data_IF_924757995001
#
_entry.id   IF_924757995001
#
_cell.length_a   1.000
_cell.length_b   1.000
_cell.length_c   1.000
_cell.angle_alpha   90.00
_cell.angle_beta   90.00
_cell.angle_gamma   90.00
#
_symmetry.space_group_name_H-M   'P 1'
#
loop_
_entity.id
_entity.type
_entity.pdbx_description
1 polymer ?
#
# COMPACT_ATOMS: atom_id res chain seq x y z
N UNK A 1 -42.92 -15.52 -34.40
CA UNK A 1 -42.52 -14.90 -32.91
C UNK A 1 -41.21 -14.90 -33.19
N UNK A 2 -40.20 -14.03 -32.89
CA UNK A 2 -38.82 -14.02 -32.44
C UNK A 2 -38.85 -15.03 -31.10
N UNK A 3 -38.16 -15.93 -31.12
CA UNK A 3 -37.85 -16.26 -30.11
C UNK A 3 -36.88 -15.45 -28.56
N UNK A 4 -37.71 -15.33 -27.78
CA UNK A 4 -37.29 -14.62 -26.46
C UNK A 4 -36.49 -15.31 -25.59
N UNK A 5 -35.48 -15.06 -25.05
CA UNK A 5 -34.06 -15.23 -24.11
C UNK A 5 -34.30 -15.00 -22.99
N UNK A 6 -34.97 -15.15 -21.70
CA UNK A 6 -34.82 -14.37 -20.64
C UNK A 6 -34.20 -15.88 -19.63
N UNK A 7 -33.36 -14.98 -18.84
CA UNK A 7 -32.86 -15.20 -18.18
C UNK A 7 -31.02 -15.38 -18.40
N UNK A 8 -30.05 -16.01 -17.23
CA UNK A 8 -28.95 -15.69 -17.22
C UNK A 8 -28.36 -17.05 -18.45
N UNK A 9 -27.07 -16.60 -18.92
CA UNK A 9 -26.60 -17.09 -19.84
C UNK A 9 -24.80 -17.14 -20.11
N UNK A 10 -24.49 -18.58 -19.65
CA UNK A 10 -23.09 -18.47 -19.37
C UNK A 10 -22.40 -17.59 -20.93
N UNK A 11 -21.06 -17.05 -20.90
CA UNK A 11 -20.56 -16.37 -21.96
C UNK A 11 -18.95 -16.37 -21.53
N UNK A 12 -18.93 -16.08 -22.97
CA UNK A 12 -16.93 -15.51 -22.74
C UNK A 12 -16.63 -14.76 -23.29
N UNK A 13 -15.66 -13.74 -22.97
CA UNK A 13 -15.42 -12.91 -23.45
C UNK A 13 -14.32 -12.61 -24.42
N UNK A 14 -14.43 -11.88 -25.87
CA UNK A 14 -13.51 -12.37 -26.35
C UNK A 14 -12.50 -11.02 -27.18
N UNK A 15 -13.27 -9.82 -26.63
CA UNK A 15 -12.52 -8.81 -26.91
C UNK A 15 -13.29 -8.20 -25.92
N UNK A 16 -12.28 -7.36 -25.05
CA UNK A 16 -12.69 -6.08 -24.38
C UNK A 16 -12.38 -4.66 -24.82
N UNK A 17 -12.12 -4.24 -25.85
CA UNK A 17 -11.86 -3.27 -26.21
C UNK A 17 -12.74 -2.01 -26.42
N UNK A 18 -13.10 -1.16 -26.28
CA UNK A 18 -14.42 -0.33 -26.28
C UNK A 18 -14.08 0.86 -26.92
N UNK A 19 -14.05 1.25 -28.02
CA UNK A 19 -13.12 2.90 -28.42
C UNK A 19 -14.43 3.85 -27.72
N UNK A 20 -15.99 3.10 -27.56
CA UNK A 20 -16.31 4.69 -26.64
C UNK A 20 -16.76 4.42 -25.18
N UNK A 21 -15.76 3.67 -24.80
CA UNK A 21 -15.47 3.81 -23.28
C UNK A 21 -16.46 3.21 -22.35
N UNK A 22 -17.71 2.44 -23.18
CA UNK A 22 -19.01 2.62 -22.30
C UNK A 22 -18.42 0.64 -21.53
N UNK A 23 -17.88 0.62 -21.54
CA UNK A 23 -17.52 -1.02 -20.97
C UNK A 23 -18.51 -2.02 -22.03
N UNK A 24 -18.52 -2.05 -22.99
CA UNK A 24 -18.78 -3.01 -24.32
C UNK A 24 -17.85 -4.46 -24.34
N UNK A 25 -18.40 -4.85 -24.31
CA UNK A 25 -17.59 -6.47 -24.30
C UNK A 25 -17.72 -6.98 -25.61
N UNK A 26 -17.32 -8.23 -26.33
CA UNK A 26 -17.65 -9.06 -27.35
C UNK A 26 -17.69 -10.31 -26.65
N UNK A 27 -18.81 -10.57 -26.84
CA UNK A 27 -19.18 -11.94 -25.86
C UNK A 27 -19.64 -13.29 -26.85
N UNK A 28 -19.03 -14.59 -26.79
CA UNK A 28 -19.38 -15.79 -27.32
C UNK A 28 -20.07 -16.22 -26.21
N UNK A 29 -21.79 -16.60 -26.48
CA UNK A 29 -22.80 -17.36 -26.25
C UNK A 29 -22.96 -18.54 -26.45
N UNK A 30 -22.92 -19.57 -26.77
CA UNK A 30 -23.16 -20.87 -27.36
C UNK A 30 -23.79 -21.46 -26.89
N UNK A 31 -24.99 -21.19 -26.02
CA UNK A 31 -26.17 -21.58 -25.51
C UNK A 31 -27.32 -20.90 -26.83
N UNK A 32 -26.65 -19.76 -27.12
CA UNK A 32 -28.21 -18.64 -27.81
C UNK A 32 -27.47 -18.87 -29.70
N UNK A 33 -26.05 -18.62 -29.48
CA UNK A 33 -25.52 -17.67 -31.04
C UNK A 33 -24.54 -19.51 -31.17
N UNK A 34 -24.30 -19.44 -32.55
CA UNK A 34 -23.23 -20.30 -32.77
C UNK A 34 -21.78 -19.78 -32.60
N UNK A 35 -20.93 -20.90 -32.31
CA UNK A 35 -20.13 -20.76 -31.05
C UNK A 35 -18.92 -19.92 -31.99
N UNK A 36 -18.89 -19.90 -33.35
CA UNK A 36 -18.06 -18.62 -33.89
C UNK A 36 -18.58 -16.95 -33.82
N UNK A 37 -19.67 -17.18 -33.49
CA UNK A 37 -20.10 -15.39 -33.30
C UNK A 37 -19.95 -14.97 -32.19
N UNK A 38 -19.71 -13.48 -32.38
CA UNK A 38 -19.16 -13.17 -31.43
C UNK A 38 -20.45 -11.49 -31.30
N UNK A 39 -21.29 -11.27 -30.14
CA UNK A 39 -21.65 -10.06 -29.90
C UNK A 39 -21.91 -9.09 -29.00
N UNK A 40 -21.91 -7.64 -29.06
CA UNK A 40 -21.63 -6.61 -28.65
C UNK A 40 -22.46 -6.82 -27.14
N UNK A 41 -22.09 -7.12 -26.30
CA UNK A 41 -22.85 -6.78 -24.81
C UNK A 41 -22.41 -5.99 -23.83
N UNK A 42 -23.51 -4.62 -23.69
CA UNK A 42 -23.12 -3.64 -22.65
C UNK A 42 -23.29 -3.90 -21.32
N UNK A 43 -22.10 -3.12 -20.75
CA UNK A 43 -22.04 -2.96 -19.29
C UNK A 43 -23.24 -3.19 -18.77
N UNK A 44 -24.02 -3.73 -17.80
CA UNK A 44 -25.11 -3.35 -16.38
C UNK A 44 -24.26 -3.53 -15.55
N UNK A 45 -23.60 -2.82 -14.63
CA UNK A 45 -23.03 -2.78 -13.59
C UNK A 45 -23.04 -1.79 -12.80
N UNK A 46 -22.77 -1.92 -11.33
CA UNK A 46 -23.29 -1.36 -10.22
C UNK A 46 -22.76 0.07 -10.58
N UNK A 47 -23.51 1.56 -10.19
CA UNK A 47 -23.26 2.59 -10.34
C UNK A 47 -21.30 3.07 -9.55
N UNK A 48 -20.81 3.62 -10.18
CA UNK A 48 -19.24 3.90 -9.60
C UNK A 48 -18.39 2.68 -9.91
N UNK A 49 -18.78 1.50 -10.35
CA UNK A 49 -17.80 0.47 -10.37
C UNK A 49 -17.41 -0.04 -11.77
N UNK A 50 -16.30 0.10 -12.41
CA UNK A 50 -15.88 0.46 -13.68
C UNK A 50 -15.04 -1.09 -13.72
N UNK A 51 -15.25 -1.84 -14.16
CA UNK A 51 -14.46 -3.57 -13.94
C UNK A 51 -14.70 -3.96 -15.01
N UNK A 52 -14.26 -4.08 -16.07
CA UNK A 52 -13.98 -4.54 -17.34
C UNK A 52 -13.62 -5.55 -17.01
N UNK A 53 -14.23 -7.10 -17.94
CA UNK A 53 -13.78 -8.36 -17.85
C UNK A 53 -12.26 -8.68 -18.63
N UNK A 54 -11.47 -9.22 -18.49
CA UNK A 54 -10.25 -9.72 -19.41
C UNK A 54 -10.27 -10.52 -20.39
N UNK A 55 -10.10 -11.01 -21.55
CA UNK A 55 -10.39 -11.71 -22.90
C UNK A 55 -10.53 -12.82 -22.11
N UNK A 56 -11.23 -14.21 -22.77
CA UNK A 56 -11.59 -15.07 -22.21
C UNK A 56 -11.82 -15.44 -20.74
N UNK A 57 -12.67 -14.23 -19.85
CA UNK A 57 -13.12 -14.12 -18.66
C UNK A 57 -14.34 -15.18 -19.03
N UNK A 58 -15.09 -15.76 -18.24
CA UNK A 58 -16.34 -16.35 -17.97
C UNK A 58 -17.40 -15.13 -17.38
N UNK A 59 -18.64 -14.88 -17.92
CA UNK A 59 -19.22 -13.65 -17.45
C UNK A 59 -20.82 -14.12 -18.05
N UNK A 60 -21.34 -13.50 -16.92
CA UNK A 60 -23.17 -13.71 -17.36
C UNK A 60 -23.78 -12.95 -18.18
N UNK A 61 -24.41 -13.37 -18.96
CA UNK A 61 -25.18 -12.74 -20.48
C UNK A 61 -26.63 -13.22 -20.23
N UNK A 62 -26.94 -11.53 -20.28
CA UNK A 62 -28.98 -11.54 -20.39
C UNK A 62 -28.59 -10.70 -21.54
N UNK A 63 -30.11 -10.65 -22.18
CA UNK A 63 -30.89 -10.13 -22.90
C UNK A 63 -31.63 -9.54 -22.66
N UNK A 64 -31.70 -8.03 -23.18
CA UNK A 64 -32.71 -6.76 -22.69
C UNK A 64 -34.66 -7.23 -23.46
N UNK A 65 -35.26 -7.32 -22.35
CA UNK A 65 -36.59 -8.39 -22.72
C UNK A 65 -36.84 -9.48 -23.31
N UNK A 66 -35.59 -9.75 -23.48
CA UNK A 66 -35.35 -11.24 -24.26
C UNK A 66 -34.79 -11.50 -25.37
N UNK A 67 -34.48 -10.08 -25.96
CA UNK A 67 -33.58 -9.81 -27.42
C UNK A 67 -32.72 -9.90 -27.53
N UNK A 68 -32.44 -11.01 -28.41
CA UNK A 68 -30.75 -11.72 -28.28
C UNK A 68 -30.18 -10.21 -29.23
N UNK A 69 -30.55 -9.51 -29.75
CA UNK A 69 -30.14 -7.96 -30.31
C UNK A 69 -29.63 -6.98 -29.10
N UNK A 70 -29.93 -7.30 -27.84
CA UNK A 70 -29.87 -6.18 -27.10
C UNK A 70 -28.66 -7.10 -25.72
N UNK A 71 -27.92 -7.35 -26.06
CA UNK A 71 -27.06 -8.56 -24.63
C UNK A 71 -26.72 -7.46 -23.47
N UNK A 72 -26.40 -7.82 -22.68
CA UNK A 72 -25.93 -7.00 -21.45
C UNK A 72 -24.83 -8.51 -20.79
N UNK A 73 -23.81 -8.10 -20.21
CA UNK A 73 -22.90 -8.64 -19.78
C UNK A 73 -23.48 -8.02 -17.99
N UNK A 74 -23.84 -8.96 -16.54
CA UNK A 74 -24.22 -7.98 -15.81
C UNK A 74 -23.43 -9.03 -14.50
N UNK A 75 -21.50 -9.19 -14.79
CA UNK A 75 -21.14 -9.63 -13.84
C UNK A 75 -20.02 -11.01 -14.24
N UNK A 76 -19.36 -11.59 -13.93
CA UNK A 76 -18.39 -12.38 -13.77
C UNK A 76 -18.62 -13.77 -13.62
N UNK A 77 -19.04 -14.83 -14.04
CA UNK A 77 -18.62 -16.33 -13.32
C UNK A 77 -17.63 -16.04 -13.33
N UNK A 78 -17.96 -17.18 -11.87
CA UNK A 78 -16.86 -18.12 -11.10
C UNK A 78 -16.43 -18.93 -11.79
N UNK A 79 -15.40 -19.47 -12.33
CA UNK A 79 -15.65 -21.12 -12.28
C UNK A 79 -14.57 -21.26 -11.62
N UNK A 80 -13.88 -22.91 -11.09
CA UNK A 80 -13.01 -23.21 -10.31
C UNK A 80 -11.63 -22.82 -10.62
N UNK A 81 -10.84 -22.19 -9.89
CA UNK A 81 -9.71 -21.68 -9.76
C UNK A 81 -9.66 -19.61 -9.83
N UNK A 82 -10.81 -19.08 -10.11
CA UNK A 82 -10.99 -17.81 -10.59
C UNK A 82 -11.04 -17.18 -9.65
N UNK A 83 -11.28 -17.29 -8.40
CA UNK A 83 -11.25 -16.55 -7.22
C UNK A 83 -9.96 -16.40 -7.10
N UNK A 84 -9.70 -14.99 -6.40
CA UNK A 84 -7.76 -14.26 -5.52
C UNK A 84 -7.72 -15.09 -4.92
N UNK A 85 -6.40 -15.92 -4.98
CA UNK A 85 -6.12 -16.93 -4.16
C UNK A 85 -6.28 -16.77 -2.54
N UNK A 86 -6.31 -15.57 -2.29
CA UNK A 86 -6.46 -14.51 -0.80
C UNK A 86 -7.70 -14.60 -0.20
N UNK A 87 -8.46 -15.05 -1.26
CA UNK A 87 -9.97 -15.27 -0.58
C UNK A 87 -10.43 -16.53 -0.68
N UNK A 88 -9.42 -17.28 -1.10
CA UNK A 88 -9.82 -19.21 -1.27
C UNK A 88 -9.83 -19.69 0.34
N UNK A 89 -10.80 -19.29 1.02
CA UNK A 89 -10.71 -19.64 2.59
C UNK A 89 -12.01 -20.52 2.87
N UNK A 90 -12.59 -21.57 3.66
CA UNK A 90 -13.60 -21.66 3.50
C UNK A 90 -13.23 -22.10 5.76
N UNK A 91 -14.21 -21.12 6.30
CA UNK A 91 -15.87 -20.89 6.15
C UNK A 91 -14.98 -19.27 5.41
N UNK A 92 -15.55 -18.78 4.51
CA UNK A 92 -15.10 -17.20 3.60
C UNK A 92 -15.27 -15.88 4.35
N UNK A 93 -14.24 -16.25 5.34
CA UNK A 93 -13.25 -14.73 5.95
C UNK A 93 -12.87 -13.62 5.31
N UNK A 94 -12.54 -13.86 4.23
CA UNK A 94 -11.35 -13.08 3.20
C UNK A 94 -12.46 -12.93 1.97
N UNK A 95 -12.02 -11.46 1.77
CA UNK A 95 -12.92 -10.43 0.43
C UNK A 95 -11.87 -10.18 0.16
N UNK A 96 -11.51 -10.01 -1.30
CA UNK A 96 -10.51 -9.39 -2.15
C UNK A 96 -11.07 -8.82 -3.65
N UNK A 97 -10.20 -7.69 -3.89
CA UNK A 97 -11.01 -7.62 -5.04
C UNK A 97 -9.03 -7.61 -5.76
N UNK A 98 -8.67 -8.44 -7.04
CA UNK A 98 -7.83 -8.23 -7.67
C UNK A 98 -7.85 -8.10 -9.31
N UNK A 99 -6.74 -7.14 -9.41
CA UNK A 99 -6.88 -6.72 -10.71
C UNK A 99 -5.66 -7.64 -11.77
N UNK A 100 -5.72 -8.00 -13.19
CA UNK A 100 -5.04 -9.06 -13.71
C UNK A 100 -3.38 -8.61 -13.84
N UNK A 101 -3.10 -7.25 -13.47
CA UNK A 101 -1.55 -6.94 -12.96
C UNK A 101 -1.25 -7.52 -11.44
N UNK A 102 -1.97 -7.86 -10.64
CA UNK A 102 -2.01 -8.41 -9.36
C UNK A 102 -2.00 -7.25 -8.17
N UNK A 103 -2.53 -6.17 -8.60
CA UNK A 103 -3.19 -5.19 -7.72
C UNK A 103 -4.35 -5.36 -6.78
N UNK A 104 -4.16 -5.89 -5.29
CA UNK A 104 -5.18 -6.13 -4.43
C UNK A 104 -5.10 -5.96 -3.00
N UNK A 105 -6.41 -5.66 -3.17
CA UNK A 105 -7.44 -5.42 -2.09
C UNK A 105 -7.93 -6.14 -1.02
N UNK A 106 -7.86 -6.48 0.25
CA UNK A 106 -8.01 -7.48 0.38
C UNK A 106 -8.52 -6.94 2.47
N UNK A 107 -10.00 -7.79 2.49
CA UNK A 107 -10.36 -7.33 4.04
C UNK A 107 -10.44 -8.83 4.61
N UNK A 108 -9.54 -9.38 5.46
CA UNK A 108 -9.47 -10.20 6.28
C UNK A 108 -10.26 -10.35 7.75
N UNK A 109 -11.57 -10.25 7.78
CA UNK A 109 -12.43 -10.70 9.13
C UNK A 109 -11.93 -12.34 9.64
N UNK A 110 -10.45 -12.87 9.99
CA UNK A 110 -10.50 -13.82 10.57
C UNK A 110 -10.86 -13.35 12.08
N UNK A 111 -11.68 -14.02 12.65
CA UNK A 111 -11.21 -13.48 14.23
C UNK A 111 -10.33 -13.67 15.11
N UNK A 112 -9.71 -12.62 15.31
CA UNK A 112 -8.36 -12.17 16.01
C UNK A 112 -7.20 -11.91 15.50
N UNK A 113 -7.24 -11.78 13.80
CA UNK A 113 -6.64 -11.66 12.86
C UNK A 113 -7.25 -10.74 11.94
N UNK A 114 -7.79 -9.93 11.98
CA UNK A 114 -8.56 -9.00 11.53
C UNK A 114 -7.87 -7.87 10.87
N UNK A 115 -7.61 -7.76 9.58
CA UNK A 115 -6.77 -6.99 8.62
C UNK A 115 -7.49 -6.44 7.35
N UNK A 116 -6.39 -5.49 6.75
CA UNK A 116 -7.05 -5.06 5.77
C UNK A 116 -5.67 -4.64 5.00
N UNK A 117 -5.54 -5.25 3.62
CA UNK A 117 -4.13 -4.98 2.80
C UNK A 117 -4.53 -4.05 1.27
N UNK A 118 -3.56 -3.38 1.31
CA UNK A 118 -3.92 -2.94 -0.34
C UNK A 118 -1.87 -2.83 -0.73
N UNK A 119 -2.22 -3.81 -1.53
CA UNK A 119 -0.85 -4.19 -2.21
C UNK A 119 -0.94 -3.59 -3.90
N UNK A 120 0.38 -3.51 -4.32
CA UNK A 120 0.45 -3.19 -5.49
C UNK A 120 0.93 -4.46 -6.55
N UNK A 121 0.63 -4.69 -7.45
CA UNK A 121 0.68 -6.29 -7.77
C UNK A 121 2.16 -6.38 -8.42
N UNK A 122 3.16 -5.39 -9.12
CA UNK A 122 4.46 -5.14 -9.60
C UNK A 122 5.56 -4.85 -8.32
N UNK A 123 5.48 -4.03 -7.47
CA UNK A 123 6.48 -3.82 -6.92
C UNK A 123 6.25 -4.10 -5.03
N UNK A 124 5.28 -4.72 -5.03
CA UNK A 124 4.85 -5.43 -3.37
C UNK A 124 4.99 -3.95 -2.64
N UNK A 125 4.72 -2.72 -3.32
CA UNK A 125 4.22 -1.72 -1.96
C UNK A 125 2.75 -2.20 -1.50
N UNK A 126 3.09 -1.74 -0.02
CA UNK A 126 1.58 -2.14 0.64
C UNK A 126 1.36 -1.55 1.21
N UNK A 127 0.14 -0.94 1.73
CA UNK A 127 -0.47 -0.29 3.14
C UNK A 127 -1.13 -1.54 3.99
N UNK A 128 -0.71 -1.71 4.85
CA UNK A 128 -1.35 -2.47 5.79
C UNK A 128 -2.03 -1.95 7.10
N UNK A 129 -3.38 -2.38 7.39
CA UNK A 129 -3.97 -2.08 8.88
C UNK A 129 -3.73 -3.73 9.78
N UNK A 130 -3.25 -3.30 11.21
CA UNK A 130 -3.52 -4.68 12.13
C UNK A 130 -4.10 -4.49 13.03
N UNK A 131 -4.16 -5.75 13.79
CA UNK A 131 -4.47 -4.80 15.59
C UNK A 131 -3.13 -3.83 15.94
N UNK A 132 -1.62 -4.58 15.98
CA UNK A 132 -0.90 -4.32 15.92
C UNK A 132 -0.30 -2.60 15.35
N UNK A 133 -1.19 -2.11 14.76
CA UNK A 133 -1.66 -0.49 13.87
C UNK A 133 -1.16 -0.87 12.25
N UNK A 134 -1.02 0.43 11.70
CA UNK A 134 -0.77 0.78 10.34
C UNK A 134 0.52 0.97 9.41
N UNK A 135 1.04 0.28 8.45
CA UNK A 135 2.10 0.21 8.30
C UNK A 135 1.99 0.60 6.73
N UNK A 136 2.49 1.35 6.49
CA UNK A 136 3.39 1.50 4.77
C UNK A 136 4.52 0.73 4.67
N UNK A 137 4.51 -0.10 3.58
CA UNK A 137 6.47 -0.69 3.42
C UNK A 137 6.32 -0.32 1.63
N UNK A 138 7.29 -0.34 1.17
CA UNK A 138 8.05 0.28 -0.37
C UNK A 138 8.31 -1.30 -0.31
N UNK A 139 7.68 -2.06 -1.05
CA UNK A 139 8.18 -3.55 -0.95
C UNK A 139 9.49 -3.63 -2.58
N UNK A 140 10.30 -2.43 -2.93
CA UNK A 140 11.55 -2.32 -3.41
C UNK A 140 12.71 -2.24 -3.05
N UNK A 141 12.35 -1.00 -1.96
CA UNK A 141 13.43 -0.67 -1.38
C UNK A 141 13.50 -1.29 0.14
N UNK A 142 12.03 -1.58 0.34
CA UNK A 142 12.72 -1.87 2.20
C UNK A 142 12.10 -0.71 3.07
N UNK A 143 12.14 0.14 2.66
CA UNK A 143 11.21 1.53 3.47
C UNK A 143 10.39 1.10 3.85
N UNK A 144 10.15 2.02 5.41
CA UNK A 144 9.12 1.88 5.93
C UNK A 144 8.23 2.47 6.85
N UNK A 145 6.89 2.98 7.02
CA UNK A 145 6.48 3.83 8.02
C UNK A 145 5.49 2.82 8.59
N UNK A 146 5.97 2.84 10.10
CA UNK A 146 5.00 2.21 11.04
C UNK A 146 4.17 3.04 11.49
N UNK A 147 2.91 2.71 12.31
CA UNK A 147 1.96 3.47 13.35
C UNK A 147 1.66 2.71 14.28
N UNK A 148 2.42 2.40 15.62
CA UNK A 148 2.17 1.06 16.20
C UNK A 148 1.58 1.60 17.91
N UNK A 149 1.54 0.97 18.63
CA UNK A 149 0.66 0.98 19.99
C UNK A 149 1.67 2.20 21.00
N UNK A 150 3.51 1.54 20.21
CA UNK A 150 4.20 2.47 21.71
C UNK A 150 5.19 3.75 20.94
N UNK A 151 5.06 3.66 19.36
CA UNK A 151 5.62 4.58 18.79
C UNK A 151 5.06 4.83 16.98
N UNK A 152 5.60 5.89 16.39
CA UNK A 152 5.40 6.50 14.85
C UNK A 152 6.79 5.92 14.43
N UNK A 153 7.11 5.58 13.67
CA UNK A 153 8.39 5.34 13.19
C UNK A 153 8.42 5.41 11.59
N UNK A 154 9.44 5.88 11.56
CA UNK A 154 9.89 6.09 9.51
C UNK A 154 11.49 4.96 9.74
N UNK A 155 11.76 4.46 8.84
CA UNK A 155 12.80 3.57 8.76
C UNK A 155 12.68 3.42 7.43
N UNK A 156 14.71 3.70 7.47
CA UNK A 156 15.33 3.29 5.83
C UNK A 156 15.71 1.80 6.06
N UNK A 157 15.70 0.90 4.93
CA UNK A 157 16.25 0.04 4.98
C UNK A 157 17.60 -0.43 5.33
N UNK A 158 18.24 0.65 4.95
CA UNK A 158 19.75 0.81 5.37
C UNK A 158 20.28 1.56 7.18
N UNK A 159 18.84 0.67 7.74
CA UNK A 159 18.97 0.90 9.55
C UNK A 159 19.37 2.79 10.05
N UNK A 160 18.81 3.93 9.46
CA UNK A 160 18.20 4.78 9.09
C UNK A 160 17.04 4.70 10.10
N UNK A 161 16.63 5.53 11.09
CA UNK A 161 15.13 5.89 12.07
C UNK A 161 15.11 7.15 12.32
N UNK A 162 13.28 7.68 11.95
CA UNK A 162 12.73 8.37 12.97
C UNK A 162 11.61 8.05 13.29
N UNK A 163 11.96 8.06 15.31
CA UNK A 163 11.40 7.25 15.87
C UNK A 163 10.56 8.46 17.13
N UNK A 164 9.27 8.47 16.60
CA UNK A 164 7.73 9.33 17.49
C UNK A 164 7.76 8.43 18.92
N UNK A 165 7.87 8.58 20.10
CA UNK A 165 7.34 8.48 21.02
C UNK A 165 6.47 8.74 22.51
N UNK A 166 5.92 8.66 22.95
CA UNK A 166 5.14 9.56 23.98
C UNK A 166 6.10 10.29 24.70
N UNK A 167 7.47 10.24 25.22
CA UNK A 167 8.37 10.77 25.84
C UNK A 167 9.44 11.18 24.73
N UNK A 168 9.61 10.63 23.64
CA UNK A 168 10.87 11.45 22.99
C UNK A 168 10.73 11.26 21.75
N UNK A 169 11.26 12.04 21.14
CA UNK A 169 11.65 11.91 19.63
C UNK A 169 13.02 11.63 19.40
N UNK A 170 13.12 10.41 18.39
CA UNK A 170 14.68 10.02 17.63
C UNK A 170 14.71 10.13 16.11
N UNK A 171 16.27 10.68 16.15
CA UNK A 171 16.41 10.47 14.17
C UNK A 171 17.87 9.51 15.25
N UNK A 172 18.19 8.39 14.20
CA UNK A 172 19.31 7.45 14.26
C UNK A 172 19.97 7.22 13.10
N UNK A 173 21.13 7.16 12.54
CA UNK A 173 21.67 6.23 11.76
C UNK A 173 23.16 6.14 11.99
N UNK A 174 23.30 4.95 12.22
CA UNK A 174 24.23 3.80 12.58
C UNK A 174 24.67 4.28 14.05
N UNK A 175 25.85 4.82 14.37
CA UNK A 175 25.85 4.66 15.82
C UNK A 175 25.55 6.34 16.51
N UNK A 176 25.74 7.62 15.21
CA UNK A 176 24.61 9.10 15.30
C UNK A 176 23.31 8.81 15.76
N UNK A 177 22.85 9.68 16.56
CA UNK A 177 21.10 10.11 16.76
C UNK A 177 21.23 11.61 17.41
N UNK A 178 20.19 11.85 17.03
CA UNK A 178 19.76 13.04 17.88
C UNK A 178 18.07 12.71 18.71
N UNK A 179 18.31 13.23 19.61
CA UNK A 179 17.16 12.80 20.72
C UNK A 179 16.56 14.13 21.26
N UNK A 180 15.26 14.15 21.54
CA UNK A 180 14.69 15.02 22.50
C UNK A 180 14.14 14.45 23.22
N UNK A 181 13.84 14.17 24.81
CA UNK A 181 13.37 13.43 25.92
C UNK A 181 13.55 14.36 26.89
N UNK A 182 12.32 14.59 27.35
CA UNK A 182 11.85 15.43 28.92
C UNK A 182 12.89 16.31 29.28
N UNK A 183 13.11 17.58 28.14
CA UNK A 183 13.96 18.31 28.70
C UNK A 183 15.37 18.87 28.07
N UNK A 184 15.55 17.16 27.45
CA UNK A 184 16.97 17.36 27.43
C UNK A 184 16.61 17.11 25.57
N UNK A 185 18.37 17.92 25.03
CA UNK A 185 18.25 17.47 23.86
C UNK A 185 19.92 16.98 23.73
N UNK A 186 19.95 15.36 23.09
CA UNK A 186 21.18 14.52 22.92
C UNK A 186 21.28 14.56 21.58
N UNK A 187 22.88 14.85 21.22
CA UNK A 187 23.29 14.89 19.88
C UNK A 187 24.35 14.02 20.18
N UNK A 188 24.46 12.89 19.98
CA UNK A 188 25.61 11.68 19.94
C UNK A 188 25.70 10.98 18.68
N UNK A 189 27.46 11.14 18.56
CA UNK A 189 28.28 10.06 17.30
C UNK A 189 29.68 10.59 17.58
N UNK A 190 30.34 9.93 16.97
CA UNK A 190 31.75 9.83 17.03
C UNK A 190 32.66 11.56 16.23
N UNK A 191 31.43 12.39 15.83
CA UNK A 191 32.00 13.32 15.81
C UNK A 191 30.69 13.96 15.46
N UNK A 192 30.81 15.52 16.63
CA UNK A 192 29.49 15.86 16.42
C UNK A 192 30.10 17.62 15.78
N UNK A 193 29.89 18.14 14.63
CA UNK A 193 29.79 19.31 13.81
C UNK A 193 28.85 20.44 13.75
N UNK A 194 28.61 21.31 14.85
CA UNK A 194 28.20 22.50 14.50
C UNK A 194 28.03 23.54 13.73
N UNK A 195 27.61 23.95 12.53
CA UNK A 195 27.84 25.20 11.93
C UNK A 195 28.33 24.45 11.18
N UNK A 196 28.77 25.21 9.58
CA UNK A 196 29.71 24.56 8.65
C UNK A 196 31.48 24.58 8.58
N UNK A 197 31.95 25.16 9.78
CA UNK A 197 33.09 25.34 10.51
C UNK A 197 33.82 23.74 11.21
N UNK A 198 35.10 23.97 10.67
CA UNK A 198 35.43 23.16 11.24
C UNK A 198 36.17 22.74 12.53
N UNK A 199 35.49 23.37 13.07
CA UNK A 199 36.12 23.93 14.86
C UNK A 199 35.09 22.81 15.66
N UNK A 200 36.21 21.87 16.38
CA UNK A 200 35.07 21.01 17.41
C UNK A 200 34.30 21.75 18.42
N UNK A 201 33.32 21.28 19.22
CA UNK A 201 33.25 21.92 20.37
C UNK A 201 33.59 21.42 21.46
N UNK A 202 34.11 22.36 21.93
CA UNK A 202 34.95 22.35 23.44
C UNK A 202 33.86 21.60 24.45
N UNK A 203 34.67 20.41 24.76
CA UNK A 203 34.49 19.66 25.88
C UNK A 203 34.41 20.28 27.77
N UNK A 204 33.99 19.88 28.49
CA UNK A 204 34.05 20.09 29.71
C UNK A 204 35.48 19.51 30.16
N UNK A 205 36.25 20.22 30.28
CA UNK A 205 37.88 19.59 30.72
C UNK A 205 38.84 19.45 29.21
N UNK A 206 38.92 19.94 28.19
CA UNK A 206 39.16 20.49 27.42
C UNK A 206 40.35 21.23 28.19
N UNK A 207 41.75 21.53 27.34
CA UNK A 207 42.82 22.72 27.99
C UNK A 207 42.66 23.17 26.46
N UNK A 208 42.46 24.82 26.98
CA UNK A 208 42.57 26.14 26.30
C UNK A 208 44.24 26.50 26.40
N UNK A 209 44.52 27.08 25.38
CA UNK A 209 45.86 27.45 25.85
C UNK A 209 45.62 28.73 26.18
N UNK A 210 45.99 29.98 27.74
CA UNK A 210 45.95 30.65 28.41
C UNK A 210 46.84 32.23 27.37
N UNK A 211 46.84 33.33 27.86
CA UNK A 211 47.86 34.62 27.38
C UNK A 211 49.06 34.27 27.44
N UNK A 212 49.66 33.25 28.46
CA UNK A 212 50.77 33.26 28.34
C UNK A 212 51.18 31.87 28.14
N UNK A 213 50.36 31.13 27.18
CA UNK A 213 50.91 29.95 26.44
C UNK A 213 51.00 28.86 27.30
N UNK A 214 50.37 28.92 28.75
CA UNK A 214 49.93 28.19 29.38
C UNK A 214 48.78 27.00 29.67
N UNK A 215 48.80 25.48 29.65
CA UNK A 215 47.16 24.86 29.38
C UNK A 215 46.12 25.59 30.62
N UNK A 216 45.17 26.22 30.00
CA UNK A 216 43.86 26.58 31.15
C UNK A 216 42.69 25.06 31.03
N UNK A 217 42.53 24.47 32.14
CA UNK A 217 41.43 24.04 31.55
C UNK A 217 40.08 24.48 31.73
N UNK A 218 39.31 24.02 31.01
CA UNK A 218 37.98 24.59 30.22
C UNK A 218 37.09 24.44 31.40
N UNK A 219 36.54 25.05 32.53
CA UNK A 219 35.66 25.20 33.49
C UNK A 219 34.23 25.62 33.17
N UNK A 220 33.62 24.93 33.88
CA UNK A 220 31.77 24.97 33.18
C UNK A 220 31.51 26.55 34.10
N UNK A 221 31.24 27.97 34.01
CA UNK A 221 30.59 28.64 34.26
C UNK A 221 29.18 27.95 35.24
N UNK A 222 28.37 28.22 35.94
CA UNK A 222 27.33 27.50 36.54
C UNK A 222 26.03 27.60 35.45
N UNK A 223 26.31 28.61 34.88
CA UNK A 223 25.14 28.45 33.77
C UNK A 223 25.07 27.19 32.88
N UNK A 224 24.50 26.71 33.29
CA UNK A 224 23.56 25.66 32.16
C UNK A 224 23.37 25.59 30.82
N UNK A 225 23.02 26.73 29.99
CA UNK A 225 22.58 26.90 28.84
C UNK A 225 24.30 27.20 28.18
N UNK A 226 24.44 26.70 27.15
CA UNK A 226 25.29 26.79 25.89
C UNK A 226 24.07 27.98 25.39
N UNK A 227 24.84 29.24 25.13
CA UNK A 227 24.09 29.96 24.18
C UNK A 227 25.48 30.18 22.88
N UNK A 228 24.19 29.41 21.90
CA UNK A 228 25.17 29.60 20.59
C UNK A 228 24.78 30.78 20.01
#
# INVERSE_FOLDING_TARGET
MADLYFGKYSGVVKDNRDADQLGVVLVSVPTVFPEEDVVPARAALPYGMFFVPENETHVWVEFEGGDTSSPLWTGVQHVPGSWAPEAAKSPPTVRALRTASGHLLVFDDTEGSESILLTDGKNAHKLEFTADGITLTDGVNGHRIAMGSSAIEIAHQGGATVTLESAAVKATAGAAKVELSAGVVTVDGSVVLLGAGAAPVLHLGDQGIGNLGAPVPITISTQTKVLA
#
